data_IF_969728410198
#
_entry.id   IF_969728410198
#
_cell.length_a   1.000
_cell.length_b   1.000
_cell.length_c   1.000
_cell.angle_alpha   90.00
_cell.angle_beta   90.00
_cell.angle_gamma   90.00
#
_symmetry.space_group_name_H-M   'P 1'
#
loop_
_entity.id
_entity.type
_entity.pdbx_description
1 polymer ?
#
# COMPACT_ATOMS: atom_id res chain seq x y z
N UNK A 1 -14.51 -14.26 9.14
CA UNK A 1 -12.84 -14.25 9.46
C UNK A 1 -12.16 -14.03 7.92
N UNK A 2 -11.83 -12.16 8.03
CA UNK A 2 -11.04 -11.82 7.04
C UNK A 2 -9.60 -11.86 7.21
N UNK A 3 -8.37 -11.49 6.47
CA UNK A 3 -6.90 -11.44 6.96
C UNK A 3 -6.87 -10.09 6.18
N UNK A 4 -6.17 -9.31 7.41
CA UNK A 4 -5.74 -8.39 6.74
C UNK A 4 -4.30 -7.78 6.72
N UNK A 5 -3.38 -7.58 5.60
CA UNK A 5 -2.17 -7.41 5.90
C UNK A 5 -2.18 -5.57 5.80
N UNK A 6 -1.18 -5.37 7.11
CA UNK A 6 -0.65 -3.88 7.05
C UNK A 6 0.70 -4.11 6.63
N UNK A 7 0.88 -3.37 5.78
CA UNK A 7 2.16 -3.18 5.34
C UNK A 7 2.53 -1.66 5.37
N UNK A 8 4.19 -1.15 6.00
CA UNK A 8 4.13 -0.99 6.52
C UNK A 8 5.84 -0.55 5.94
N UNK A 9 5.87 0.93 4.76
CA UNK A 9 6.86 1.26 4.38
C UNK A 9 7.49 2.49 4.70
N UNK A 10 8.22 2.97 5.94
CA UNK A 10 8.68 3.82 6.19
C UNK A 10 9.71 3.46 7.14
N UNK A 11 10.95 3.97 6.53
CA UNK A 11 12.09 3.70 8.14
C UNK A 11 11.86 4.45 9.50
N UNK A 12 11.14 5.22 9.29
CA UNK A 12 10.94 6.26 10.83
C UNK A 12 10.09 5.36 11.93
N UNK A 13 10.56 5.54 13.09
CA UNK A 13 10.01 4.99 14.28
C UNK A 13 8.61 5.43 13.90
N UNK A 14 7.81 4.76 14.48
CA UNK A 14 6.40 5.05 14.98
C UNK A 14 6.29 6.09 15.71
N UNK A 15 6.25 6.77 16.25
CA UNK A 15 6.19 8.15 17.21
C UNK A 15 7.00 9.27 16.54
N UNK A 16 7.49 8.80 15.19
CA UNK A 16 8.03 9.87 14.62
C UNK A 16 7.57 10.21 13.23
N UNK A 17 6.58 9.49 12.90
CA UNK A 17 6.12 9.13 11.56
C UNK A 17 4.16 9.81 11.04
N UNK A 18 3.87 10.98 11.01
CA UNK A 18 2.92 11.19 10.63
C UNK A 18 1.70 9.76 9.55
N UNK A 19 2.66 9.21 8.88
CA UNK A 19 2.14 7.98 8.24
C UNK A 19 1.47 6.87 9.08
N UNK A 20 2.70 6.75 9.96
CA UNK A 20 2.02 5.64 11.00
C UNK A 20 1.26 5.78 12.14
N UNK A 21 1.15 7.06 12.74
CA UNK A 21 0.34 7.89 13.23
C UNK A 21 -1.36 8.12 12.52
N UNK A 22 -0.95 8.10 11.82
CA UNK A 22 -3.06 8.54 10.93
C UNK A 22 -2.92 6.23 10.54
N UNK A 23 -2.04 5.66 9.94
CA UNK A 23 -2.66 4.42 9.78
C UNK A 23 -2.74 3.31 11.21
N UNK A 24 -2.15 3.63 12.29
CA UNK A 24 -2.21 3.50 13.30
C UNK A 24 -3.70 3.32 13.88
N UNK A 25 -4.12 4.55 13.98
CA UNK A 25 -5.70 4.95 14.22
C UNK A 25 -7.06 4.01 13.35
N UNK A 26 -6.34 4.19 11.76
CA UNK A 26 -7.08 3.08 11.35
C UNK A 26 -6.92 1.56 11.65
N UNK A 27 -5.91 1.27 11.84
CA UNK A 27 -6.15 -0.34 12.34
C UNK A 27 -5.99 -0.47 13.90
N UNK A 28 -6.27 0.54 13.95
CA UNK A 28 -6.83 0.53 15.95
C UNK A 28 -8.01 0.13 16.02
N UNK A 29 -8.89 1.13 14.77
CA UNK A 29 -10.07 0.97 14.30
C UNK A 29 -10.88 -0.37 14.47
N UNK A 30 -10.00 -0.48 13.35
CA UNK A 30 -10.38 -1.97 12.19
C UNK A 30 -10.52 -3.05 13.22
N UNK A 31 -9.42 -3.18 14.15
CA UNK A 31 -9.57 -4.21 15.25
C UNK A 31 -10.81 -4.56 15.90
N UNK A 32 -11.01 -3.30 16.65
CA UNK A 32 -12.34 -2.67 17.65
C UNK A 32 -13.93 -3.12 16.66
N UNK A 33 -13.46 -2.96 15.35
CA UNK A 33 -14.74 -3.31 14.41
C UNK A 33 -15.16 -4.70 14.07
N UNK A 34 -13.58 -5.22 13.63
CA UNK A 34 -13.83 -6.61 13.30
C UNK A 34 -12.61 -7.73 14.38
N UNK A 35 -12.89 -7.81 15.51
CA UNK A 35 -12.17 -8.41 16.68
C UNK A 35 -11.92 -10.08 16.42
N UNK A 36 -12.78 -10.64 15.22
CA UNK A 36 -12.65 -11.80 14.59
C UNK A 36 -11.41 -11.67 13.42
N UNK A 37 -11.08 -10.89 13.18
CA UNK A 37 -10.13 -11.13 12.11
C UNK A 37 -8.80 -10.80 11.84
N UNK A 38 -7.87 -11.57 11.43
CA UNK A 38 -6.78 -11.36 11.28
C UNK A 38 -5.63 -10.54 10.98
N UNK A 39 -4.66 -9.71 11.71
CA UNK A 39 -4.16 -8.21 10.97
C UNK A 39 -2.72 -9.53 11.35
N UNK A 40 -2.23 -9.32 9.46
CA UNK A 40 -0.74 -9.77 9.81
C UNK A 40 0.05 -8.05 9.11
N UNK A 41 1.77 -8.31 10.05
CA UNK A 41 2.02 -6.82 9.76
C UNK A 41 3.30 -7.05 9.61
N UNK A 42 3.19 -6.22 8.07
CA UNK A 42 4.77 -6.69 7.06
C UNK A 42 5.31 -5.19 7.24
N UNK A 43 6.69 -4.89 7.84
CA UNK A 43 7.18 -3.83 7.59
C UNK A 43 8.64 -4.37 6.97
N UNK A 44 8.28 -3.67 5.57
CA UNK A 44 9.46 -3.90 4.95
C UNK A 44 10.87 -3.43 4.94
N UNK A 45 10.85 -2.46 6.25
CA UNK A 45 12.38 -2.38 6.18
C UNK A 45 12.91 -3.05 7.22
N UNK A 46 11.97 -3.84 7.73
CA UNK A 46 12.31 -5.12 8.99
C UNK A 46 12.77 -6.33 8.01
N UNK A 47 12.00 -6.64 6.90
CA UNK A 47 11.84 -7.74 6.20
C UNK A 47 13.03 -7.44 4.70
N UNK A 48 13.70 -8.77 4.49
CA UNK A 48 14.02 -9.15 3.31
C UNK A 48 12.98 -9.57 2.32
N UNK A 49 13.53 -8.24 1.19
CA UNK A 49 12.52 -8.45 0.11
C UNK A 49 13.32 -9.26 -1.32
N UNK A 50 13.24 -10.32 -1.85
CA UNK A 50 13.73 -10.17 -3.18
C UNK A 50 13.46 -9.29 -3.98
N UNK A 51 14.76 -8.46 -4.71
CA UNK A 51 15.18 -8.15 -5.81
C UNK A 51 15.34 -8.66 -6.87
N UNK A 52 14.21 -7.81 -8.10
CA UNK A 52 14.35 -8.88 -9.21
C UNK A 52 16.11 -8.30 -10.06
N UNK A 53 16.82 -8.96 -9.76
CA UNK A 53 18.23 -9.27 -11.05
C UNK A 53 17.99 -10.15 -11.99
N UNK A 54 19.03 -9.74 -12.63
CA UNK A 54 19.45 -10.73 -14.07
C UNK A 54 19.01 -12.44 -13.86
N UNK A 55 19.39 -12.81 -13.04
CA UNK A 55 19.57 -14.27 -12.06
C UNK A 55 17.55 -14.69 -11.77
N UNK A 56 17.72 -14.05 -11.09
CA UNK A 56 15.99 -13.96 -10.71
C UNK A 56 15.37 -13.67 -11.99
N UNK A 57 15.26 -12.91 -12.63
CA UNK A 57 14.78 -12.87 -14.17
C UNK A 57 14.53 -14.21 -15.06
N UNK A 58 15.94 -14.68 -15.46
CA UNK A 58 16.05 -15.68 -15.85
C UNK A 58 15.09 -16.99 -15.58
N UNK A 59 15.45 -17.22 -14.50
CA UNK A 59 14.45 -18.14 -13.38
C UNK A 59 12.68 -17.67 -13.45
N UNK A 60 12.53 -16.81 -13.23
CA UNK A 60 10.94 -16.14 -13.79
C UNK A 60 10.75 -16.48 -15.22
N UNK A 61 11.58 -16.28 -15.90
CA UNK A 61 10.95 -16.86 -17.74
C UNK A 61 11.20 -18.31 -17.54
N UNK A 62 11.86 -18.63 -16.81
CA UNK A 62 12.36 -20.30 -16.88
C UNK A 62 10.79 -21.02 -16.15
N UNK A 63 9.86 -20.32 -15.20
CA UNK A 63 8.86 -20.61 -13.99
C UNK A 63 9.53 -21.52 -12.93
N UNK A 64 10.80 -21.04 -12.44
CA UNK A 64 11.62 -21.76 -11.78
C UNK A 64 11.75 -20.58 -10.35
N UNK A 65 11.60 -19.23 -10.71
CA UNK A 65 11.45 -18.63 -9.70
C UNK A 65 10.33 -19.04 -8.35
N UNK A 66 11.31 -19.00 -7.05
CA UNK A 66 9.84 -19.34 -5.95
C UNK A 66 9.97 -18.42 -5.11
N UNK A 67 10.93 -17.50 -4.96
CA UNK A 67 10.93 -16.82 -4.00
C UNK A 67 10.18 -15.88 -3.98
N UNK A 68 10.13 -14.47 -5.36
CA UNK A 68 9.09 -13.97 -5.47
C UNK A 68 7.58 -14.53 -5.60
N UNK A 69 7.32 -15.89 -6.42
CA UNK A 69 5.91 -16.39 -6.35
C UNK A 69 5.93 -16.29 -5.04
N UNK A 70 6.13 -16.89 -4.03
CA UNK A 70 5.72 -16.88 -2.44
C UNK A 70 5.08 -15.59 -2.29
N UNK A 71 6.04 -14.73 -2.47
CA UNK A 71 5.36 -13.23 -2.00
C UNK A 71 3.81 -13.07 -2.51
N UNK A 72 3.87 -12.84 -3.75
CA UNK A 72 2.74 -13.13 -4.45
C UNK A 72 1.48 -13.66 -4.42
N UNK A 73 2.21 -15.48 -3.76
CA UNK A 73 1.30 -16.04 -3.30
C UNK A 73 0.44 -15.39 -2.18
N UNK A 74 1.21 -15.26 -0.90
CA UNK A 74 1.20 -14.68 -0.08
C UNK A 74 0.30 -13.68 0.32
N UNK A 75 0.78 -12.86 -0.46
CA UNK A 75 -0.23 -11.31 -0.74
C UNK A 75 -1.76 -11.92 -1.30
N UNK A 76 -1.53 -12.29 -2.22
CA UNK A 76 -2.66 -13.24 -2.56
C UNK A 76 -3.69 -13.68 -2.07
N UNK A 77 -3.47 -14.49 -0.59
CA UNK A 77 -3.98 -14.74 0.57
C UNK A 77 -4.76 -14.30 1.34
N UNK A 78 -4.69 -12.65 1.54
CA UNK A 78 -5.27 -11.93 2.37
C UNK A 78 -6.17 -11.27 1.25
N UNK A 79 -7.63 -10.84 2.41
CA UNK A 79 -8.72 -10.42 1.67
C UNK A 79 -8.44 -8.64 1.57
N UNK A 80 -7.96 -8.50 2.82
CA UNK A 80 -7.98 -6.65 2.85
C UNK A 80 -6.36 -6.54 2.95
N UNK A 81 -5.87 -5.21 2.65
CA UNK A 81 -4.43 -4.87 2.32
C UNK A 81 -4.35 -3.20 2.83
N UNK A 82 -3.71 -2.71 4.05
CA UNK A 82 -3.55 -1.16 4.58
C UNK A 82 -2.23 -1.16 4.14
N UNK A 83 -1.69 -0.10 3.28
CA UNK A 83 0.04 0.18 2.87
C UNK A 83 -0.49 1.35 3.00
N UNK A 84 1.10 1.86 4.73
CA UNK A 84 1.11 3.05 5.20
C UNK A 84 2.69 3.29 4.45
N UNK A 85 2.87 4.42 3.62
CA UNK A 85 3.86 4.82 3.21
C UNK A 85 4.13 6.23 2.96
N UNK A 86 4.99 6.84 3.06
CA UNK A 86 5.03 8.61 2.92
C UNK A 86 5.58 8.85 1.35
N UNK A 87 4.93 10.19 0.69
CA UNK A 87 5.75 10.22 -0.59
C UNK A 87 7.12 10.68 -0.42
N UNK A 88 7.60 10.02 -1.07
CA UNK A 88 9.21 10.68 -1.53
C UNK A 88 10.01 11.20 -3.08
N UNK A 89 9.75 11.97 -2.80
CA UNK A 89 10.84 12.49 -4.47
C UNK A 89 9.22 12.18 -5.62
N UNK A 90 8.10 12.58 -5.26
CA UNK A 90 6.83 12.46 -5.80
C UNK A 90 6.12 10.96 -5.85
N UNK A 91 6.63 9.85 -5.42
CA UNK A 91 6.64 9.12 -5.41
C UNK A 91 6.24 8.16 -3.86
N UNK A 92 6.58 6.99 -3.89
CA UNK A 92 6.51 6.00 -2.75
C UNK A 92 8.06 5.43 -2.09
N UNK A 93 8.36 5.15 -0.80
CA UNK A 93 9.64 4.46 -1.04
C UNK A 93 10.18 3.24 -1.79
N UNK A 94 11.35 3.51 -1.76
CA UNK A 94 11.44 2.23 -2.32
C UNK A 94 11.53 0.86 -2.25
N UNK A 95 11.14 0.67 -1.39
CA UNK A 95 11.00 -0.60 -0.55
C UNK A 95 9.24 -1.07 -1.03
N UNK A 96 8.59 -0.20 -1.04
CA UNK A 96 7.72 -0.53 -1.52
C UNK A 96 7.37 -0.53 -2.72
N UNK A 97 8.00 -0.09 -3.81
CA UNK A 97 8.31 -0.61 -4.61
C UNK A 97 8.64 -1.99 -5.16
N UNK A 98 10.04 -2.48 -4.46
CA UNK A 98 10.15 -3.73 -4.48
C UNK A 98 9.24 -4.64 -4.11
N UNK A 99 8.41 -4.37 -3.04
CA UNK A 99 7.09 -5.26 -2.87
C UNK A 99 6.23 -5.07 -3.83
N UNK A 100 5.55 -4.04 -4.72
CA UNK A 100 4.73 -3.92 -5.85
C UNK A 100 5.47 -4.70 -6.61
N UNK A 101 6.37 -4.94 -6.91
CA UNK A 101 7.20 -5.64 -8.55
C UNK A 101 7.15 -7.03 -7.76
N UNK A 102 7.16 -7.50 -6.57
CA UNK A 102 7.32 -8.93 -5.95
C UNK A 102 5.32 -9.27 -6.02
N UNK A 103 4.39 -8.78 -5.93
CA UNK A 103 3.41 -9.37 -5.98
C UNK A 103 2.50 -9.01 -7.21
N UNK A 104 3.28 -8.68 -8.22
CA UNK A 104 2.77 -8.70 -10.01
C UNK A 104 3.19 -10.06 -10.02
N UNK A 105 3.20 -11.15 -10.24
CA UNK A 105 3.62 -12.44 -10.89
C UNK A 105 2.45 -12.88 -11.57
N UNK A 106 2.94 -13.27 -12.81
CA UNK A 106 2.00 -14.49 -13.22
C UNK A 106 1.53 -15.55 -13.21
N UNK A 107 0.26 -15.71 -13.70
CA UNK A 107 -0.43 -17.15 -12.76
C UNK A 107 -0.71 -17.06 -11.68
N UNK A 108 0.03 -16.05 -11.09
CA UNK A 108 -0.38 -15.90 -9.33
C UNK A 108 -1.44 -14.28 -9.06
N UNK A 109 -1.33 -13.45 -9.45
CA UNK A 109 -1.60 -11.95 -9.53
C UNK A 109 -2.49 -11.70 -10.80
N UNK A 110 -2.06 -12.19 -11.84
CA UNK A 110 -2.74 -11.51 -13.31
C UNK A 110 -2.06 -13.19 -14.23
N UNK A 111 -2.63 -13.00 -15.25
CA UNK A 111 -2.78 -13.73 -16.28
C UNK A 111 -2.88 -13.05 -17.77
N UNK A 112 -2.62 -13.97 -18.68
CA UNK A 112 -3.08 -13.55 -20.37
C UNK A 112 -4.30 -14.58 -20.35
N UNK A 113 -5.27 -14.18 -21.09
CA UNK A 113 -5.96 -15.03 -21.81
C UNK A 113 -6.72 -14.39 -23.18
N UNK A 114 -6.60 -14.90 -24.28
CA UNK A 114 -7.31 -14.27 -25.97
C UNK A 114 -6.33 -13.22 -25.75
N UNK A 115 -4.82 -13.07 -25.11
CA UNK A 115 -3.88 -11.83 -25.86
C UNK A 115 -4.44 -10.81 -24.43
N UNK A 116 -5.63 -10.92 -23.69
CA UNK A 116 -5.63 -9.92 -22.61
C UNK A 116 -5.46 -10.28 -20.93
N UNK A 117 -5.55 -9.09 -20.70
CA UNK A 117 -4.36 -9.48 -19.30
C UNK A 117 -5.88 -9.22 -18.14
N UNK A 118 -5.77 -10.63 -17.10
CA UNK A 118 -7.06 -10.55 -16.27
C UNK A 118 -5.71 -10.61 -15.14
N UNK A 119 -6.51 -9.56 -14.11
CA UNK A 119 -6.15 -9.45 -12.80
C UNK A 119 -7.08 -11.04 -11.84
N UNK A 120 -5.91 -11.18 -10.67
CA UNK A 120 -6.84 -12.56 -10.36
C UNK A 120 -6.99 -12.15 -8.96
N UNK A 121 -6.90 -10.84 -8.11
CA UNK A 121 -7.20 -10.48 -7.25
C UNK A 121 -8.49 -9.31 -7.15
N UNK A 122 -9.71 -9.40 -7.46
CA UNK A 122 -10.74 -9.11 -8.03
C UNK A 122 -11.22 -8.61 -6.46
N UNK A 123 -11.20 -9.33 -5.60
CA UNK A 123 -12.20 -9.10 -4.43
C UNK A 123 -11.67 -8.64 -3.25
N UNK A 124 -10.20 -8.31 -3.46
CA UNK A 124 -9.33 -7.65 -2.23
C UNK A 124 -9.73 -6.29 -2.31
N UNK A 125 -10.10 -5.68 -0.79
CA UNK A 125 -9.69 -4.29 -0.62
C UNK A 125 -8.42 -3.67 -0.28
N UNK A 126 -7.95 -2.57 -0.74
CA UNK A 126 -7.10 -1.80 -0.55
C UNK A 126 -7.16 -0.59 -0.45
N UNK A 127 -6.67 0.16 0.86
CA UNK A 127 -6.11 1.13 1.37
C UNK A 127 -5.15 1.68 1.19
N UNK A 128 -4.63 2.77 0.98
CA UNK A 128 -3.66 3.75 0.74
C UNK A 128 -3.52 4.72 1.73
N UNK A 129 -2.43 4.83 2.72
CA UNK A 129 -2.31 5.92 3.81
C UNK A 129 -1.07 6.69 4.05
N UNK A 130 -1.05 7.64 3.74
CA UNK A 130 0.42 8.26 3.29
C UNK A 130 0.46 10.07 3.48
N UNK A 131 1.33 10.64 3.68
CA UNK A 131 1.43 12.16 4.15
C UNK A 131 2.80 12.59 3.06
N UNK A 132 2.63 13.68 2.75
CA UNK A 132 3.47 14.51 1.62
C UNK A 132 3.83 16.03 2.73
N UNK A 133 4.68 16.44 2.16
CA UNK A 133 5.47 17.57 2.06
C UNK A 133 4.82 18.83 1.69
N UNK A 134 4.81 17.74 0.43
CA UNK A 134 4.13 18.68 -1.62
C UNK A 134 2.20 18.40 -1.05
N UNK A 135 1.94 19.39 -1.80
CA UNK A 135 0.63 19.41 -2.47
C UNK A 135 0.71 19.44 -3.44
N UNK A 136 -0.28 18.44 -4.45
CA UNK A 136 -0.22 18.13 -5.58
C UNK A 136 -1.64 18.62 -5.95
N UNK A 137 -1.35 20.37 -6.24
CA UNK A 137 -2.91 20.73 -6.92
C UNK A 137 -2.07 21.70 -7.86
N UNK A 138 -3.01 22.35 -8.87
CA UNK A 138 -2.73 23.32 -10.00
C UNK A 138 -1.63 22.66 -10.87
N UNK A 139 -0.49 23.48 -11.01
CA UNK A 139 0.72 22.84 -11.96
C UNK A 139 1.54 21.56 -11.43
N UNK A 140 1.07 21.37 -10.18
CA UNK A 140 1.98 20.25 -9.39
C UNK A 140 1.50 18.87 -9.76
N UNK A 141 -0.22 19.21 -10.18
CA UNK A 141 -0.59 18.00 -10.26
C UNK A 141 -0.39 17.16 -10.65
N UNK A 142 0.36 17.07 -12.32
CA UNK A 142 0.82 16.24 -12.78
C UNK A 142 1.97 15.54 -12.18
N UNK A 143 2.74 16.25 -11.13
CA UNK A 143 3.45 15.05 -9.79
C UNK A 143 3.25 14.29 -9.11
N UNK A 144 1.94 14.10 -9.24
CA UNK A 144 1.35 12.95 -8.07
C UNK A 144 1.22 11.66 -8.59
N UNK A 145 2.72 11.57 -8.92
CA UNK A 145 3.27 9.96 -9.34
C UNK A 145 3.27 9.18 -8.38
N UNK A 146 2.96 8.77 -6.67
CA UNK A 146 2.58 8.18 -5.73
C UNK A 146 1.77 7.36 -5.72
N UNK A 147 -0.06 8.29 -6.24
CA UNK A 147 -1.40 7.81 -6.16
C UNK A 147 -1.55 7.48 -7.92
N UNK A 148 -1.44 7.61 -8.91
CA UNK A 148 -1.00 7.04 -10.12
C UNK A 148 -0.66 5.44 -9.92
N UNK A 149 0.68 5.53 -9.99
CA UNK A 149 1.35 4.17 -9.61
C UNK A 149 0.60 3.41 -9.25
N UNK A 150 0.05 3.70 -8.06
CA UNK A 150 -0.33 2.47 -6.76
C UNK A 150 -1.43 2.11 -7.67
N UNK A 151 -2.48 3.01 -7.82
CA UNK A 151 -3.55 2.55 -8.92
C UNK A 151 -3.32 1.50 -10.23
N UNK A 152 -2.15 1.63 -10.57
CA UNK A 152 -2.04 0.98 -11.65
C UNK A 152 -1.66 -0.29 -11.89
N UNK A 153 -0.80 -0.48 -10.20
CA UNK A 153 -0.31 -1.39 -10.12
C UNK A 153 -1.22 -2.24 -9.64
N UNK A 154 -1.98 -2.02 -8.43
CA UNK A 154 -3.20 -2.64 -8.58
C UNK A 154 -4.91 -3.39 -9.42
N UNK A 155 -4.66 -2.49 -10.14
CA UNK A 155 -5.76 -2.42 -11.66
C UNK A 155 -5.30 -3.48 -12.32
N UNK A 156 -3.64 -3.68 -12.85
CA UNK A 156 -3.36 -4.93 -13.24
C UNK A 156 -3.08 -5.99 -12.56
N UNK A 157 -3.70 -6.13 -11.24
CA UNK A 157 -3.72 -7.44 -10.64
C UNK A 157 -5.38 -7.51 -10.69
N UNK A 158 -6.37 -6.53 -10.84
CA UNK A 158 -7.62 -7.11 -11.05
C UNK A 158 -8.47 -5.96 -10.12
N UNK A 159 -7.97 -5.46 -9.31
CA UNK A 159 -8.25 -4.35 -8.51
C UNK A 159 -9.01 -3.26 -9.19
N UNK A 160 -10.68 -2.44 -9.08
CA UNK A 160 -10.87 -1.62 -9.77
C UNK A 160 -10.56 -0.25 -8.74
N UNK A 161 -10.73 -0.66 -7.30
CA UNK A 161 -10.82 0.37 -6.62
C UNK A 161 -9.64 0.64 -5.68
N UNK A 162 -8.87 1.46 -5.36
CA UNK A 162 -7.85 1.55 -4.02
C UNK A 162 -8.27 2.85 -3.46
N UNK A 163 -8.68 2.68 -2.32
CA UNK A 163 -8.66 3.82 -1.59
C UNK A 163 -7.52 4.71 -1.01
N UNK A 164 -7.66 6.21 -1.37
CA UNK A 164 -6.40 7.12 -0.83
C UNK A 164 -6.69 8.01 0.45
N UNK A 165 -6.31 8.23 1.51
CA UNK A 165 -6.47 8.93 2.31
C UNK A 165 -4.75 9.08 2.91
N UNK A 166 -4.84 10.63 2.49
CA UNK A 166 -3.49 11.27 3.28
C UNK A 166 -3.68 12.78 3.82
N UNK A 167 -2.46 13.10 4.12
CA UNK A 167 -2.03 14.20 4.50
C UNK A 167 -0.74 15.42 3.57
N UNK A 168 -1.43 16.27 3.19
CA UNK A 168 -0.78 16.71 1.70
C UNK A 168 -0.65 18.57 2.07
N UNK A 169 0.80 18.60 1.98
CA UNK A 169 1.39 20.12 2.13
C UNK A 169 1.22 20.27 3.19
N UNK A 170 2.18 19.49 4.00
CA UNK A 170 2.08 19.80 5.44
C UNK A 170 2.63 20.64 5.95
N UNK A 171 4.14 21.10 4.99
CA UNK A 171 4.76 22.39 5.28
C UNK A 171 3.81 23.89 5.04
N UNK A 172 2.72 23.60 4.86
CA UNK A 172 2.09 24.81 4.89
C UNK A 172 0.93 25.37 6.14
N UNK A 173 1.29 24.34 6.96
CA UNK A 173 0.56 24.99 8.28
C UNK A 173 1.55 24.97 9.34
N UNK A 174 0.71 26.10 10.31
CA UNK A 174 1.16 26.04 11.51
C UNK A 174 1.02 24.53 12.40
N UNK A 175 1.65 24.57 13.41
CA UNK A 175 1.38 23.47 14.21
C UNK A 175 0.21 23.30 14.77
N UNK A 176 -0.09 24.22 15.20
CA UNK A 176 -2.09 23.99 15.55
C UNK A 176 -2.87 23.77 14.48
N UNK A 177 -2.98 24.05 12.94
CA UNK A 177 -3.52 23.77 12.12
C UNK A 177 -3.04 22.20 12.16
N UNK A 178 -1.79 21.92 11.85
CA UNK A 178 -1.49 20.50 11.52
C UNK A 178 -1.67 19.59 12.23
N UNK A 179 -2.07 19.25 13.88
CA UNK A 179 -2.52 19.07 14.59
C UNK A 179 -4.28 18.92 14.56
N UNK A 180 -4.80 19.58 14.37
CA UNK A 180 -6.28 20.22 13.92
C UNK A 180 -6.71 18.92 12.54
N UNK A 181 -5.60 19.08 11.93
CA UNK A 181 -5.96 18.29 10.41
C UNK A 181 -5.76 16.67 10.44
N UNK A 182 -4.87 16.63 11.42
CA UNK A 182 -4.73 14.93 12.08
C UNK A 182 -5.32 14.67 12.19
N UNK A 183 -6.01 14.97 13.35
CA UNK A 183 -6.90 14.36 14.28
C UNK A 183 -8.46 14.61 13.57
N UNK A 184 -8.58 15.50 12.82
CA UNK A 184 -9.97 14.81 11.32
C UNK A 184 -9.75 13.79 10.72
N UNK A 185 -8.61 14.02 10.44
CA UNK A 185 -8.31 12.10 9.30
C UNK A 185 -8.34 11.42 10.18
N UNK A 186 -7.36 11.45 11.39
CA UNK A 186 -7.41 9.82 12.30
C UNK A 186 -9.25 9.86 12.42
N UNK A 187 -9.83 10.58 12.78
CA UNK A 187 -11.68 10.52 12.74
C UNK A 187 -12.10 9.74 11.77
N UNK A 188 -11.77 10.42 10.31
CA UNK A 188 -12.24 10.07 9.10
C UNK A 188 -11.47 8.73 8.72
N UNK A 189 -10.68 7.93 9.23
CA UNK A 189 -9.59 6.85 9.10
C UNK A 189 -10.84 6.01 10.19
N UNK A 190 -11.43 6.50 11.09
CA UNK A 190 -11.44 5.62 12.33
C UNK A 190 -12.94 4.97 11.47
N UNK A 191 -13.80 6.05 10.65
CA UNK A 191 -15.02 5.51 10.40
C UNK A 191 -14.83 4.82 8.73
N UNK A 192 -13.82 4.86 8.78
CA UNK A 192 -13.50 4.11 7.13
C UNK A 192 -13.08 2.62 7.46
N UNK A 193 -12.40 2.64 8.68
CA UNK A 193 -12.16 1.27 8.91
C UNK A 193 -13.61 0.74 9.47
N UNK A 194 -14.03 0.91 10.28
CA UNK A 194 -15.63 0.09 10.62
C UNK A 194 -16.77 -0.22 9.46
N UNK A 195 -16.05 0.26 7.86
CA UNK A 195 -16.61 0.30 7.15
C UNK A 195 -16.26 -1.18 5.43
N UNK A 196 -14.33 -1.11 6.11
CA UNK A 196 -13.61 -1.99 5.66
C UNK A 196 -13.74 -3.36 5.99
#
# INVERSE_FOLDING_TARGET
MARLLYIKANPKPTDQSLTYSLSNAFIEAYQQAHPDDEIDVLDLYQTIMPIMDYERLARYNQGTETEIKQVAQQFKSYDKCVIAAPVWNHSFPAMLKIYLDNIVYRQVTFTYRDGKLIGLCPKMKVMYITSSAQLYEGERKDFDHHQTQIKAVFDLIGLQQVDVVGLFGRNRFSSEQLNHKVCQLQENLKQKAYQF
#
